data_IF_515960934874
#
_entry.id   IF_515960934874
#
_cell.length_a   1.000
_cell.length_b   1.000
_cell.length_c   1.000
_cell.angle_alpha   90.00
_cell.angle_beta   90.00
_cell.angle_gamma   90.00
#
_symmetry.space_group_name_H-M   'P 1'
#
loop_
_entity.id
_entity.type
_entity.pdbx_description
1 polymer ?
#
# COMPACT_ATOMS: atom_id res chain seq x y z
N UNK A 1 21.82 -9.31 5.53
CA UNK A 1 23.36 -9.28 6.16
C UNK A 1 23.40 -8.25 7.30
N UNK A 2 23.11 -6.81 6.42
CA UNK A 2 22.90 -5.80 7.05
C UNK A 2 22.68 -5.13 8.29
N UNK A 3 22.03 -5.22 9.12
CA UNK A 3 21.16 -5.43 10.52
C UNK A 3 22.14 -6.30 11.23
N UNK A 4 22.68 -7.40 10.76
CA UNK A 4 23.51 -8.04 12.09
C UNK A 4 24.42 -7.17 12.05
N UNK A 5 24.96 -6.72 11.22
CA UNK A 5 26.15 -5.70 11.43
C UNK A 5 26.03 -4.04 12.09
N UNK A 6 24.35 -3.62 11.99
CA UNK A 6 24.43 -2.37 12.96
C UNK A 6 22.88 -2.56 13.34
N UNK A 7 22.53 -3.42 14.70
CA UNK A 7 21.31 -3.27 15.20
C UNK A 7 20.50 -2.10 15.33
N UNK A 8 21.08 -1.15 16.13
CA UNK A 8 20.67 -0.22 16.73
C UNK A 8 19.84 0.50 15.64
N UNK A 9 18.26 0.98 16.04
CA UNK A 9 17.78 1.72 15.59
C UNK A 9 18.07 3.23 15.68
N UNK A 10 18.49 4.42 14.80
CA UNK A 10 18.74 5.49 15.16
C UNK A 10 17.63 6.15 16.39
N UNK A 11 17.96 7.46 17.32
CA UNK A 11 17.01 7.83 18.14
C UNK A 11 15.70 8.31 18.17
N UNK A 12 15.96 8.81 16.82
CA UNK A 12 14.79 9.61 16.04
C UNK A 12 13.71 8.54 15.19
N UNK A 13 14.19 7.49 15.66
CA UNK A 13 12.72 6.37 14.98
C UNK A 13 11.54 6.35 15.10
N UNK A 14 10.56 5.88 14.48
CA UNK A 14 9.25 5.84 14.44
C UNK A 14 9.09 4.50 15.15
N UNK A 15 8.85 4.18 16.52
CA UNK A 15 8.69 2.97 17.08
C UNK A 15 7.36 2.20 17.10
N UNK A 16 6.46 2.37 16.40
CA UNK A 16 5.23 1.93 15.72
C UNK A 16 6.31 1.06 14.46
N UNK A 17 6.90 1.79 13.68
CA UNK A 17 7.30 1.47 12.70
C UNK A 17 8.62 0.13 12.78
N UNK A 18 9.32 0.70 13.59
CA UNK A 18 10.11 -0.25 14.26
C UNK A 18 10.08 -1.72 15.04
N UNK A 19 8.55 -1.39 15.76
CA UNK A 19 8.12 -2.53 16.19
C UNK A 19 7.36 -3.65 14.99
N UNK A 20 6.87 -2.72 14.00
CA UNK A 20 6.37 -3.79 12.46
C UNK A 20 7.14 -4.67 11.97
N UNK A 21 8.22 -3.82 11.74
CA UNK A 21 9.62 -4.02 10.73
C UNK A 21 10.39 -5.03 11.75
N UNK A 22 10.34 -5.65 13.20
CA UNK A 22 10.84 -6.43 13.75
C UNK A 22 10.34 -7.86 13.83
N UNK A 23 8.98 -8.18 13.18
CA UNK A 23 8.98 -9.02 13.54
C UNK A 23 9.55 -10.44 12.18
N UNK A 24 10.42 -10.44 12.63
CA UNK A 24 11.54 -11.42 11.51
C UNK A 24 11.31 -12.72 11.74
N UNK A 25 10.57 -13.22 12.41
CA UNK A 25 10.40 -15.26 12.18
C UNK A 25 9.00 -15.20 11.82
N UNK A 26 7.95 -14.01 11.91
CA UNK A 26 6.75 -14.31 11.48
C UNK A 26 6.13 -14.83 12.51
N UNK A 27 5.01 -15.74 12.24
CA UNK A 27 3.74 -16.85 12.82
C UNK A 27 4.48 -17.53 13.56
N UNK A 28 4.86 -17.72 15.16
CA UNK A 28 5.42 -19.02 15.76
C UNK A 28 5.04 -20.34 14.99
N UNK A 29 3.74 -20.42 14.98
CA UNK A 29 3.06 -22.06 15.13
C UNK A 29 3.20 -22.19 13.41
N UNK A 30 3.50 -21.36 12.08
CA UNK A 30 2.89 -21.37 10.79
C UNK A 30 3.97 -22.05 10.36
N UNK A 31 4.24 -22.93 9.15
CA UNK A 31 5.07 -24.01 8.43
C UNK A 31 6.43 -22.71 7.95
N UNK A 32 5.69 -22.02 7.02
CA UNK A 32 6.22 -20.84 6.35
C UNK A 32 5.83 -19.84 6.76
N UNK A 33 6.09 -19.52 7.74
CA UNK A 33 5.85 -18.10 8.16
C UNK A 33 6.13 -16.31 7.39
N UNK A 34 7.10 -16.57 6.76
CA UNK A 34 7.92 -15.80 5.78
C UNK A 34 7.11 -15.77 4.25
N UNK A 35 6.59 -17.25 3.80
CA UNK A 35 6.76 -17.33 2.66
C UNK A 35 5.79 -16.19 2.09
N UNK A 36 5.90 -15.63 0.60
CA UNK A 36 5.73 -15.02 0.13
C UNK A 36 5.43 -15.29 -1.68
N UNK A 37 5.32 -16.29 -1.61
CA UNK A 37 5.00 -17.01 -3.13
C UNK A 37 4.09 -15.89 -4.27
N UNK A 38 4.81 -15.87 -5.55
CA UNK A 38 4.34 -14.76 -6.32
C UNK A 38 5.14 -13.25 -6.12
N UNK A 39 6.11 -13.22 -5.13
CA UNK A 39 6.69 -11.91 -5.11
C UNK A 39 7.91 -12.68 -5.89
N UNK A 40 8.83 -11.84 -6.61
CA UNK A 40 10.65 -11.99 -7.27
C UNK A 40 11.05 -11.66 -5.97
N UNK A 41 12.72 -11.65 -5.78
CA UNK A 41 13.43 -11.27 -5.18
C UNK A 41 13.09 -9.84 -4.43
N UNK A 42 13.64 -8.73 -5.81
CA UNK A 42 13.18 -7.67 -5.75
C UNK A 42 12.22 -7.09 -5.11
N UNK A 43 10.80 -7.48 -5.69
CA UNK A 43 10.07 -7.15 -4.81
C UNK A 43 9.80 -7.64 -3.37
N UNK A 44 10.73 -8.98 -3.08
CA UNK A 44 10.47 -9.64 -1.70
C UNK A 44 11.08 -8.35 -0.64
N UNK A 45 12.41 -7.83 -1.36
CA UNK A 45 12.94 -6.36 -0.89
C UNK A 45 12.13 -5.40 -0.35
N UNK A 46 11.35 -5.02 -1.87
CA UNK A 46 10.46 -3.65 -1.70
C UNK A 46 9.20 -4.09 -0.86
N UNK A 47 8.73 -4.82 -0.67
CA UNK A 47 7.33 -5.27 -0.01
C UNK A 47 7.01 -5.46 1.23
N UNK A 48 8.80 -6.23 1.63
CA UNK A 48 8.97 -7.33 2.75
C UNK A 48 8.80 -6.17 4.48
N UNK A 49 8.11 -5.60 5.26
CA UNK A 49 8.87 -4.79 6.23
C UNK A 49 9.76 -5.49 7.47
N UNK A 50 10.65 -6.77 7.15
CA UNK A 50 11.59 -7.21 7.92
C UNK A 50 12.95 -6.28 6.98
N UNK A 51 12.83 -6.05 5.30
CA UNK A 51 14.02 -5.37 4.70
C UNK A 51 14.00 -4.01 5.04
N UNK A 52 13.13 -3.56 5.53
CA UNK A 52 12.40 -2.05 5.79
C UNK A 52 12.51 -1.90 4.46
N UNK A 53 11.56 -2.88 3.68
CA UNK A 53 10.90 -1.90 2.53
C UNK A 53 10.21 -0.65 2.14
N UNK A 54 10.30 -0.02 1.31
CA UNK A 54 9.33 1.16 1.33
C UNK A 54 8.89 1.69 -0.28
N UNK A 55 8.29 2.28 -0.59
CA UNK A 55 7.65 2.15 -2.20
C UNK A 55 6.80 3.91 -2.27
N UNK A 56 6.88 4.65 -3.14
CA UNK A 56 6.06 5.27 -3.39
C UNK A 56 4.24 4.60 -4.20
N UNK A 57 3.36 4.76 -3.39
CA UNK A 57 1.87 4.51 -3.86
C UNK A 57 1.50 4.43 -5.24
N UNK A 58 1.10 3.78 -5.93
CA UNK A 58 0.48 3.64 -7.15
C UNK A 58 -0.64 4.39 -7.41
N UNK A 59 -1.03 4.89 -7.90
CA UNK A 59 -2.64 5.43 -8.13
C UNK A 59 -3.38 5.62 -9.71
N UNK A 60 -4.20 5.15 -9.39
CA UNK A 60 -5.32 5.60 -10.81
C UNK A 60 -6.30 6.58 -10.58
N UNK A 61 -6.81 7.41 -11.60
CA UNK A 61 -7.86 8.31 -11.59
C UNK A 61 -9.12 7.37 -12.12
N UNK A 62 -9.99 7.87 -11.42
CA UNK A 62 -11.29 6.78 -11.51
C UNK A 62 -12.26 7.37 -11.53
N UNK A 63 -13.27 7.33 -12.69
CA UNK A 63 -14.49 8.18 -13.14
C UNK A 63 -15.55 7.81 -11.63
N UNK A 64 -15.68 9.48 -10.92
CA UNK A 64 -16.97 9.33 -10.13
C UNK A 64 -17.88 8.21 -10.25
N UNK A 65 -18.27 7.95 -10.87
CA UNK A 65 -19.43 6.96 -11.07
C UNK A 65 -19.39 5.77 -10.80
N UNK A 66 -17.92 5.62 -11.13
CA UNK A 66 -17.52 4.03 -10.48
C UNK A 66 -17.22 3.67 -8.87
N UNK A 67 -16.52 4.97 -8.32
CA UNK A 67 -16.02 5.11 -7.31
C UNK A 67 -16.93 4.62 -5.69
N UNK A 68 -16.56 3.57 -5.23
CA UNK A 68 -17.16 3.10 -3.87
C UNK A 68 -16.51 3.58 -3.02
N UNK A 69 -17.25 4.19 -1.81
CA UNK A 69 -16.75 4.92 -0.46
C UNK A 69 -17.80 5.46 0.78
N UNK A 70 -17.47 5.43 2.03
CA UNK A 70 -17.86 5.16 2.52
C UNK A 70 -16.86 5.80 3.80
N UNK A 71 -17.08 6.58 4.67
CA UNK A 71 -16.07 6.84 5.90
C UNK A 71 -16.82 7.14 6.89
N UNK A 72 -16.54 6.94 8.18
CA UNK A 72 -16.91 6.74 9.52
C UNK A 72 -16.15 8.54 10.26
N UNK A 73 -15.02 8.44 9.57
CA UNK A 73 -14.13 9.08 9.99
C UNK A 73 -14.54 10.65 11.04
N UNK A 74 -14.25 10.73 12.17
CA UNK A 74 -14.84 11.47 13.11
C UNK A 74 -13.18 12.55 13.99
N UNK A 75 -12.56 11.68 14.13
CA UNK A 75 -11.25 12.55 14.53
C UNK A 75 -10.96 14.00 13.82
N UNK A 76 -10.99 15.12 14.55
CA UNK A 76 -11.19 16.62 14.22
C UNK A 76 -11.98 16.72 13.19
N UNK A 77 -13.53 16.17 13.07
CA UNK A 77 -14.43 16.05 12.67
C UNK A 77 -14.94 15.31 11.33
N UNK A 78 -15.65 14.74 10.75
CA UNK A 78 -16.42 14.51 9.42
C UNK A 78 -15.66 14.68 8.41
N UNK A 79 -14.89 13.32 7.87
CA UNK A 79 -13.74 13.92 7.00
C UNK A 79 -14.34 12.41 5.61
N UNK A 80 -14.74 12.65 4.88
CA UNK A 80 -14.56 11.53 3.29
C UNK A 80 -13.28 11.09 3.48
N UNK A 81 -12.85 10.06 2.23
CA UNK A 81 -12.02 9.17 2.28
C UNK A 81 -11.04 9.93 0.98
N UNK A 82 -11.79 10.59 0.14
CA UNK A 82 -10.91 11.20 -0.65
C UNK A 82 -10.27 12.71 -0.10
N UNK A 83 -11.01 13.30 1.18
CA UNK A 83 -10.20 14.21 2.05
C UNK A 83 -9.02 13.78 2.85
N UNK A 84 -9.44 12.89 3.54
CA UNK A 84 -7.94 12.13 4.26
C UNK A 84 -6.66 11.95 3.22
N UNK A 85 -7.37 11.25 1.79
CA UNK A 85 -5.55 11.40 1.21
C UNK A 85 -5.16 12.60 0.13
N UNK A 86 -6.11 13.49 0.27
CA UNK A 86 -5.24 14.94 -0.37
C UNK A 86 -4.41 15.41 0.09
N UNK A 87 -3.53 15.00 1.07
CA UNK A 87 -2.88 15.54 1.29
C UNK A 87 -1.43 15.15 0.63
N UNK A 88 -2.06 13.16 0.29
CA UNK A 88 -1.15 12.73 -0.15
C UNK A 88 -0.97 12.57 -1.98
N UNK A 89 -1.38 13.54 -2.62
CA UNK A 89 -1.97 13.81 -3.81
C UNK A 89 -1.49 15.55 -3.99
N UNK A 90 -1.12 15.82 -3.50
CA UNK A 90 -0.28 17.13 -4.09
C UNK A 90 0.83 16.99 -5.29
N UNK A 91 -0.06 17.98 -6.17
CA UNK A 91 0.88 17.83 -7.62
C UNK A 91 0.57 16.80 -9.06
N UNK A 92 -0.87 15.90 -8.08
CA UNK A 92 -1.13 14.86 -8.73
C UNK A 92 -2.44 15.66 -9.47
N UNK A 93 -1.78 15.22 -11.03
CA UNK A 93 -2.86 15.66 -12.11
C UNK A 93 -3.71 14.51 -12.28
N UNK A 94 -5.41 14.81 -11.94
CA UNK A 94 -6.19 14.41 -12.50
C UNK A 94 -7.07 14.39 -13.54
N UNK A 95 -8.27 13.92 -14.08
CA UNK A 95 -8.87 14.44 -14.92
C UNK A 95 -10.14 14.98 -14.32
N UNK A 96 -10.77 15.87 -14.90
CA UNK A 96 -12.11 16.32 -14.69
C UNK A 96 -12.99 15.25 -14.46
N UNK A 97 -14.03 15.45 -13.42
CA UNK A 97 -14.65 14.24 -12.60
C UNK A 97 -14.08 12.94 -12.10
N UNK A 98 -13.26 12.81 -12.14
CA UNK A 98 -12.30 11.82 -11.45
C UNK A 98 -11.96 11.59 -10.05
N UNK A 99 -11.66 10.43 -9.26
CA UNK A 99 -11.28 10.99 -7.95
C UNK A 99 -10.03 9.68 -8.09
N UNK A 100 -8.64 9.88 -7.38
CA UNK A 100 -7.66 9.80 -7.50
C UNK A 100 -7.61 8.25 -6.03
N UNK A 101 -7.70 7.07 -6.29
CA UNK A 101 -7.57 5.91 -5.77
C UNK A 101 -6.04 5.39 -5.47
N UNK A 102 -5.73 4.98 -4.51
CA UNK A 102 -4.41 4.35 -3.82
C UNK A 102 -4.58 3.29 -3.98
N UNK A 103 -3.28 2.32 -4.48
CA UNK A 103 -3.27 1.07 -4.67
C UNK A 103 -1.73 0.57 -4.79
N UNK A 104 -1.26 -0.78 -3.98
CA UNK A 104 -0.17 -1.14 -4.19
C UNK A 104 0.34 -1.80 -5.28
N UNK A 105 1.46 -0.74 -5.29
CA UNK A 105 2.33 -0.86 -7.06
C UNK A 105 2.21 -2.46 -7.19
N UNK A 106 2.45 -3.30 -6.62
CA UNK A 106 2.57 -4.65 -7.35
C UNK A 106 1.17 -5.12 -7.30
N UNK A 107 0.05 -4.99 -6.99
CA UNK A 107 -1.14 -5.15 -7.17
C UNK A 107 -2.05 -4.15 -8.44
N UNK A 108 -1.06 -3.29 -8.57
CA UNK A 108 -1.43 -2.23 -10.07
C UNK A 108 -0.58 -2.92 -10.89
N UNK A 109 0.64 -3.51 -10.52
CA UNK A 109 0.75 -3.87 -11.71
C UNK A 109 -0.06 -5.75 -12.69
N UNK A 110 -0.68 -6.34 -11.38
CA UNK A 110 -1.81 -7.17 -11.59
C UNK A 110 -2.65 -6.65 -12.38
N UNK A 111 -3.15 -5.41 -11.77
CA UNK A 111 -4.67 -4.84 -12.13
C UNK A 111 -4.31 -4.68 -14.07
N UNK A 112 -3.38 -3.91 -14.28
CA UNK A 112 -3.60 -3.32 -15.35
C UNK A 112 -3.48 -4.41 -16.61
N UNK A 113 -3.37 -5.73 -16.49
CA UNK A 113 -3.53 -6.85 -17.30
C UNK A 113 -4.74 -7.47 -17.06
N UNK A 114 -5.71 -6.85 -16.13
CA UNK A 114 -7.26 -7.50 -16.11
C UNK A 114 -8.13 -7.21 -17.30
N UNK A 115 -8.57 -7.96 -18.37
CA UNK A 115 -9.75 -7.64 -19.46
C UNK A 115 -10.57 -6.15 -18.44
N UNK A 116 -11.47 -6.47 -17.79
CA UNK A 116 -12.20 -5.31 -17.17
C UNK A 116 -11.32 -4.35 -17.17
N UNK A 117 -10.14 -3.94 -16.04
CA UNK A 117 -9.70 -3.17 -16.09
C UNK A 117 -9.04 -2.20 -17.47
N UNK A 118 -8.83 -2.96 -18.32
CA UNK A 118 -8.41 -2.60 -19.53
C UNK A 118 -9.62 -2.05 -20.10
N UNK A 119 -10.58 -2.61 -20.12
CA UNK A 119 -12.33 -2.20 -20.78
C UNK A 119 -12.43 -0.61 -20.20
N UNK A 120 -12.07 -0.61 -18.75
CA UNK A 120 -12.31 0.78 -18.13
C UNK A 120 -11.31 1.99 -18.85
N UNK A 121 -10.23 1.43 -19.02
CA UNK A 121 -9.23 2.69 -19.64
C UNK A 121 -9.22 3.04 -20.80
N UNK A 122 -9.83 1.82 -21.84
CA UNK A 122 -10.24 2.06 -23.50
C UNK A 122 -11.55 3.35 -23.02
N UNK A 123 -12.70 3.23 -22.23
CA UNK A 123 -13.49 3.92 -22.18
C UNK A 123 -13.41 5.18 -21.67
N UNK A 124 -11.44 5.48 -21.09
CA UNK A 124 -11.67 6.56 -20.56
C UNK A 124 -11.91 6.89 -18.55
N UNK A 125 -12.71 5.80 -18.62
CA UNK A 125 -13.57 5.58 -16.85
C UNK A 125 -12.41 5.23 -16.05
N UNK A 126 -10.89 5.08 -16.47
CA UNK A 126 -10.05 4.49 -15.50
C UNK A 126 -8.94 5.03 -16.11
N UNK A 127 -7.76 6.02 -15.44
CA UNK A 127 -6.55 6.10 -15.68
C UNK A 127 -5.41 5.78 -14.88
N UNK A 128 -4.20 5.30 -15.10
CA UNK A 128 -3.01 5.05 -15.06
C UNK A 128 -2.54 6.14 -14.60
N UNK A 129 -2.29 6.87 -13.63
CA UNK A 129 -1.53 7.78 -13.19
C UNK A 129 -0.27 7.52 -12.25
N UNK A 130 0.52 6.11 -12.36
CA UNK A 130 1.56 5.48 -12.10
C UNK A 130 2.19 5.83 -11.15
N UNK A 131 3.14 5.54 -10.35
CA UNK A 131 3.39 6.06 -8.86
C UNK A 131 4.07 7.29 -8.30
N UNK A 132 3.44 7.90 -7.29
CA UNK A 132 3.35 9.61 -6.82
C UNK A 132 3.68 9.74 -5.10
N UNK A 133 4.15 10.53 -4.75
CA UNK A 133 4.37 11.17 -3.84
C UNK A 133 5.57 10.63 -3.12
N UNK A 134 5.10 10.82 -1.53
CA UNK A 134 6.63 9.98 -0.70
C UNK A 134 6.54 8.70 -0.55
N UNK A 135 7.39 8.13 0.03
CA UNK A 135 7.33 6.34 0.74
C UNK A 135 6.38 6.59 2.12
N UNK A 136 5.96 4.96 1.06
CA UNK A 136 4.98 4.39 2.32
C UNK A 136 5.83 2.86 2.73
N UNK A 137 5.42 2.90 3.92
CA UNK A 137 6.27 1.50 4.53
C UNK A 137 5.70 0.40 5.19
N UNK A 138 5.37 -1.28 4.69
CA UNK A 138 4.79 -1.99 5.04
C UNK A 138 5.12 -2.15 5.93
N UNK A 139 4.01 -2.82 6.62
CA UNK A 139 3.74 -3.23 8.33
C UNK A 139 3.81 -4.49 8.22
N UNK A 140 3.62 -5.40 9.40
CA UNK A 140 3.93 -6.72 9.77
C UNK A 140 2.98 -7.62 8.96
N UNK A 141 1.67 -6.79 8.16
CA UNK A 141 0.71 -7.28 7.52
C UNK A 141 0.74 -7.14 5.94
N UNK A 142 2.08 -6.32 5.91
CA UNK A 142 2.44 -6.45 4.51
C UNK A 142 1.42 -5.49 3.69
N UNK A 143 0.21 -5.64 3.51
CA UNK A 143 -0.31 -5.06 2.86
C UNK A 143 -0.95 -3.24 3.77
N UNK A 144 -1.05 -3.38 4.67
CA UNK A 144 -1.31 -2.18 5.65
C UNK A 144 0.24 -1.60 5.10
N UNK A 145 0.22 -0.23 5.31
CA UNK A 145 1.22 0.52 4.91
C UNK A 145 1.26 1.92 5.69
N UNK A 146 2.47 2.19 6.69
CA UNK A 146 2.35 3.46 7.29
C UNK A 146 3.13 4.78 6.71
N UNK A 147 2.94 5.63 6.67
CA UNK A 147 4.33 6.74 6.60
C UNK A 147 3.96 7.61 7.68
N UNK A 148 5.24 8.06 8.69
CA UNK A 148 5.45 9.05 9.27
C UNK A 148 5.27 10.49 9.30
N UNK A 149 4.07 10.69 10.46
CA UNK A 149 3.54 12.08 10.12
C UNK A 149 2.06 11.93 9.10
N UNK A 150 2.10 10.73 8.90
CA UNK A 150 0.10 10.69 7.87
C UNK A 150 -0.47 10.55 9.31
N UNK A 151 -1.60 11.00 8.73
CA UNK A 151 -2.97 11.37 10.05
C UNK A 151 -3.75 9.18 9.87
N UNK A 152 -3.39 8.67 8.60
CA UNK A 152 -3.83 7.94 8.24
C UNK A 152 -2.93 6.37 7.63
N UNK A 153 -3.02 5.13 8.06
CA UNK A 153 -2.39 4.18 7.80
C UNK A 153 -2.95 3.29 6.65
N UNK A 154 -2.39 3.33 5.88
CA UNK A 154 -3.67 2.39 4.40
C UNK A 154 -3.54 0.94 4.01
N UNK A 155 -4.59 0.45 4.41
CA UNK A 155 -4.94 -1.35 3.98
C UNK A 155 -5.28 -0.97 2.83
N UNK A 156 -4.24 -1.66 2.14
CA UNK A 156 -4.72 -1.62 0.69
C UNK A 156 -4.93 -3.51 0.22
N UNK A 157 -5.59 -3.62 -0.78
CA UNK A 157 -5.57 -5.05 -1.15
C UNK A 157 -4.49 -5.52 -1.99
N UNK A 158 -4.20 -6.48 -1.67
CA UNK A 158 -3.15 -7.43 -2.51
C UNK A 158 -3.09 -8.71 -2.41
N UNK A 159 -2.73 -9.35 -3.80
CA UNK A 159 -3.28 -10.70 -4.50
C UNK A 159 -2.37 -11.05 -4.07
N UNK A 160 -1.13 -11.27 -3.43
CA UNK A 160 -0.04 -11.86 -2.99
C UNK A 160 -0.63 -12.90 -1.72
N UNK A 161 -0.43 -14.24 -1.82
CA UNK A 161 -0.69 -15.47 -0.57
C UNK A 161 0.67 -14.83 0.63
N UNK A 162 -0.08 -14.65 1.60
CA UNK A 162 0.54 -14.17 3.23
C UNK A 162 -0.12 -15.49 4.17
N UNK A 163 0.69 -16.03 4.62
CA UNK A 163 0.17 -17.52 5.26
C UNK A 163 -0.56 -18.03 4.46
N UNK A 164 -2.03 -18.31 4.90
CA UNK A 164 -2.93 -19.27 4.84
C UNK A 164 -3.97 -18.59 4.22
N UNK A 165 -3.49 -17.40 3.19
CA UNK A 165 -4.75 -16.57 2.69
C UNK A 165 -4.00 -15.73 1.68
N UNK A 166 -4.66 -15.37 0.34
CA UNK A 166 -4.69 -14.44 -0.42
C UNK A 166 -5.20 -13.30 0.37
N UNK A 167 -4.16 -11.75 0.86
CA UNK A 167 -4.67 -10.94 1.48
C UNK A 167 -5.51 -9.83 0.12
N UNK A 168 -6.48 -9.84 -0.64
CA UNK A 168 -7.50 -9.01 -1.36
C UNK A 168 -8.58 -9.15 -0.32
N UNK A 169 -9.01 -7.38 -0.27
CA UNK A 169 -10.11 -7.03 0.26
C UNK A 169 -11.42 -7.96 -0.81
N UNK A 170 -12.59 -8.60 -0.23
CA UNK A 170 -13.51 -8.83 -0.72
C UNK A 170 -14.70 -8.05 -0.77
#
# INVERSE_FOLDING_TARGET
EQRRRSPADPAEADLFLTAEQSLLLGHPLHPTPKSREGLSESESRRYSPELHGSFPLHWFAVDRSLAATDSAWSDGGPATAEELLAPHTAGLKTPPGTVAVPVHPWQAADLIHRPQVRALAETGLLHDLGPHGGLWHPTSSIRTVHRPGARVMLKLSLGVRITNSRRENL
#
